data_IF_381828780875
#
_entry.id   IF_381828780875
#
_cell.length_a   1.000
_cell.length_b   1.000
_cell.length_c   1.000
_cell.angle_alpha   90.00
_cell.angle_beta   90.00
_cell.angle_gamma   90.00
#
_symmetry.space_group_name_H-M   'P 1'
#
loop_
_entity.id
_entity.type
_entity.pdbx_description
1 polymer ?
#
# COMPACT_ATOMS: atom_id res chain seq x y z
N UNK A 1 7.79 -23.66 -16.87
CA UNK A 1 6.16 -24.10 -16.16
C UNK A 1 6.18 -22.53 -15.84
N UNK A 2 5.54 -21.85 -16.76
CA UNK A 2 4.93 -20.27 -16.35
C UNK A 2 4.29 -20.44 -14.94
N UNK A 3 4.81 -20.34 -13.79
CA UNK A 3 4.49 -20.44 -12.40
C UNK A 3 2.92 -19.19 -12.68
N UNK A 4 2.19 -19.91 -12.12
CA UNK A 4 0.83 -18.98 -12.16
C UNK A 4 1.09 -17.77 -11.03
N UNK A 5 1.10 -16.39 -12.18
CA UNK A 5 1.81 -15.07 -11.11
C UNK A 5 0.26 -14.76 -10.26
N UNK A 6 0.83 -15.61 -9.06
CA UNK A 6 -0.12 -15.48 -8.04
C UNK A 6 -0.69 -13.90 -7.83
N UNK A 7 -2.20 -13.33 -7.96
CA UNK A 7 -2.32 -11.99 -7.51
C UNK A 7 -1.45 -11.63 -6.90
N UNK A 8 -1.20 -12.68 -5.67
CA UNK A 8 -0.38 -11.89 -4.40
C UNK A 8 0.91 -11.89 -4.68
N UNK A 9 1.50 -12.06 -5.44
CA UNK A 9 2.92 -11.68 -6.27
C UNK A 9 2.66 -10.22 -6.99
N UNK A 10 1.72 -10.45 -7.76
CA UNK A 10 1.49 -8.58 -8.45
C UNK A 10 1.11 -7.68 -7.67
N UNK A 11 0.32 -8.37 -6.06
CA UNK A 11 0.10 -6.94 -5.36
C UNK A 11 1.41 -6.70 -4.34
N UNK A 12 2.16 -8.04 -4.24
CA UNK A 12 3.40 -8.05 -3.47
C UNK A 12 4.50 -7.15 -4.11
N UNK A 13 4.40 -6.93 -5.70
CA UNK A 13 5.57 -6.25 -6.76
C UNK A 13 4.89 -4.87 -6.71
N UNK A 14 3.76 -4.63 -6.55
CA UNK A 14 3.15 -3.36 -6.57
C UNK A 14 3.02 -2.38 -5.18
N UNK A 15 2.76 -3.09 -4.35
CA UNK A 15 3.08 -2.62 -2.40
C UNK A 15 4.57 -2.72 -2.49
N UNK A 16 5.52 -3.91 -3.38
CA UNK A 16 6.81 -3.26 -3.30
C UNK A 16 7.40 -2.30 -3.70
N UNK A 17 6.73 -1.96 -4.82
CA UNK A 17 6.85 -0.25 -5.84
C UNK A 17 6.25 0.91 -5.03
N UNK A 18 5.53 0.69 -3.84
CA UNK A 18 5.07 1.68 -3.20
C UNK A 18 5.23 1.38 -1.30
N UNK A 19 6.47 0.54 -1.48
CA UNK A 19 6.70 0.13 -0.21
C UNK A 19 7.28 1.25 1.02
N UNK A 20 7.49 2.01 0.50
CA UNK A 20 7.49 3.58 1.10
C UNK A 20 6.43 4.04 1.66
N UNK A 21 5.49 4.36 0.56
CA UNK A 21 4.17 4.73 1.22
C UNK A 21 3.43 4.05 2.31
N UNK A 22 3.38 2.34 2.04
CA UNK A 22 2.92 1.80 2.76
C UNK A 22 3.16 1.43 4.28
N UNK A 23 5.09 1.87 4.63
CA UNK A 23 5.63 1.70 5.47
C UNK A 23 5.62 3.30 5.97
N UNK A 24 5.15 4.44 5.63
CA UNK A 24 5.05 5.74 6.33
C UNK A 24 2.88 5.79 6.64
N UNK A 25 2.19 5.26 6.10
CA UNK A 25 1.25 4.30 6.55
C UNK A 25 1.00 3.85 7.93
N UNK A 26 1.67 2.90 7.47
CA UNK A 26 1.92 1.71 8.62
C UNK A 26 2.37 2.32 10.01
N UNK A 27 3.58 3.09 9.84
CA UNK A 27 4.64 3.91 10.54
C UNK A 27 3.48 5.06 11.41
N UNK A 28 2.00 5.81 10.41
CA UNK A 28 1.61 6.76 11.03
C UNK A 28 0.07 5.90 12.29
N UNK A 29 -0.20 4.93 11.60
CA UNK A 29 -1.59 4.10 12.20
C UNK A 29 -0.83 3.68 13.37
N UNK A 30 0.52 3.00 13.66
CA UNK A 30 1.31 2.22 14.24
C UNK A 30 1.67 3.71 15.43
N UNK A 31 2.28 4.64 15.03
CA UNK A 31 2.50 5.67 16.14
C UNK A 31 1.29 6.42 16.56
N UNK A 32 -0.13 6.04 15.92
CA UNK A 32 -1.22 6.53 16.62
C UNK A 32 -2.63 5.88 16.97
N UNK A 33 -2.14 4.30 17.01
CA UNK A 33 -2.49 2.99 17.32
C UNK A 33 -3.50 2.58 18.23
N UNK A 34 -3.49 3.35 19.19
CA UNK A 34 -4.80 3.94 20.67
C UNK A 34 -5.81 5.26 19.82
N UNK A 35 -5.43 5.71 19.05
CA UNK A 35 -6.30 7.40 18.73
C UNK A 35 -6.59 7.40 17.21
N UNK A 36 -6.19 5.61 16.67
CA UNK A 36 -6.72 5.28 14.93
C UNK A 36 -7.82 5.92 14.99
N UNK A 37 -8.20 6.95 14.03
CA UNK A 37 -9.67 7.74 13.30
C UNK A 37 -9.48 7.63 11.93
N UNK A 38 -10.75 7.52 11.45
CA UNK A 38 -10.96 7.78 10.02
C UNK A 38 -10.60 9.43 9.84
N UNK A 39 -9.50 9.10 8.47
CA UNK A 39 -8.74 10.65 8.16
C UNK A 39 -7.25 11.09 8.86
N UNK A 40 -6.80 10.02 9.96
CA UNK A 40 -5.15 10.28 10.54
C UNK A 40 -4.23 10.15 9.78
N UNK A 41 -4.51 9.03 9.35
CA UNK A 41 -3.36 8.74 7.83
C UNK A 41 -4.32 9.01 6.17
N UNK A 42 -4.82 10.01 6.78
CA UNK A 42 -5.80 10.12 5.25
C UNK A 42 -4.68 10.31 4.06
N UNK A 43 -3.74 11.57 4.55
CA UNK A 43 -2.53 11.62 3.12
C UNK A 43 -1.91 10.49 2.89
N UNK A 44 -1.14 9.67 3.88
CA UNK A 44 -0.60 8.95 3.32
C UNK A 44 -1.41 7.63 2.72
N UNK A 45 -2.48 6.97 3.29
CA UNK A 45 -3.15 6.59 2.46
C UNK A 45 -3.78 6.72 1.03
N UNK A 46 -4.16 8.10 1.04
CA UNK A 46 -3.98 8.75 -0.68
C UNK A 46 -2.55 8.76 -1.57
N UNK A 47 -1.71 8.74 -1.05
CA UNK A 47 -0.45 8.22 -1.60
C UNK A 47 -0.19 6.79 -1.54
N UNK A 48 -0.47 5.83 -0.78
CA UNK A 48 -0.57 4.50 -0.94
C UNK A 48 -1.54 4.40 -1.85
N UNK A 49 -2.97 4.77 -1.72
CA UNK A 49 -3.73 4.05 -2.92
C UNK A 49 -3.59 4.45 -4.31
N UNK A 50 -2.56 6.07 -4.80
CA UNK A 50 -2.65 6.69 -6.15
C UNK A 50 -1.27 5.73 -6.66
N UNK A 51 -0.63 5.28 -5.74
CA UNK A 51 0.45 4.21 -6.20
C UNK A 51 0.03 2.96 -6.59
N UNK A 52 -0.87 2.58 -5.78
CA UNK A 52 -1.45 1.06 -5.95
C UNK A 52 -2.46 1.34 -6.95
N UNK A 53 -3.15 2.14 -7.38
CA UNK A 53 -3.76 2.49 -8.76
C UNK A 53 -2.79 2.14 -10.16
N UNK A 54 -1.77 3.04 -9.70
CA UNK A 54 -1.24 3.14 -11.01
C UNK A 54 -0.52 1.82 -11.08
N UNK A 55 -0.05 1.08 -10.28
CA UNK A 55 0.52 -0.42 -10.64
C UNK A 55 -0.39 -1.21 -10.62
N UNK A 56 -1.39 -1.07 -10.11
CA UNK A 56 -2.83 -1.95 -11.18
C UNK A 56 -3.03 -1.78 -12.70
N UNK A 57 -2.98 -0.57 -12.64
CA UNK A 57 -2.81 0.10 -14.24
C UNK A 57 -1.94 -0.62 -15.15
N UNK A 58 -1.03 -1.31 -14.86
CA UNK A 58 0.32 -1.83 -15.25
C UNK A 58 0.21 -2.99 -15.48
N UNK A 59 -0.56 -3.49 -15.50
CA UNK A 59 -0.83 -5.13 -15.19
C UNK A 59 -1.90 -5.76 -16.44
#
# INVERSE_FOLDING_TARGET
MPGRTRPIEKFATATAKCTTEGAVYGKCVAASYQNVKKDMCAREFMMLKDCYLAAARKS
#
